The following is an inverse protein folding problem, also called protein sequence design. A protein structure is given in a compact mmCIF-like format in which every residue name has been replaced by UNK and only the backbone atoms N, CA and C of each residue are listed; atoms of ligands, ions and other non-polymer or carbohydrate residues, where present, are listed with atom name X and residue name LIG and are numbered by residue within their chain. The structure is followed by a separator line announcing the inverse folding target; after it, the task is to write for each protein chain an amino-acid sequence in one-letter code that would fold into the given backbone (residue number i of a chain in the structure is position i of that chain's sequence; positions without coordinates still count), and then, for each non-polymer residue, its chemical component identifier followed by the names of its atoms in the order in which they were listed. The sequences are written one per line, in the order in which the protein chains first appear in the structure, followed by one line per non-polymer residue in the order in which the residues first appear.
data_IF_310351704363
#
_entry.id   IF_310351704363
#
_cell.length_a   1.000
_cell.length_b   1.000
_cell.length_c   1.000
_cell.angle_alpha   90.00
_cell.angle_beta   90.00
_cell.angle_gamma   90.00
#
_symmetry.space_group_name_H-M   'P 1'
#
loop_
_entity.id
_entity.type
_entity.pdbx_description
1 polymer ?
#
# COMPACT_ATOMS: atom_id res chain seq x y z
N UNK A 1 -3.70 11.67 -0.07
CA UNK A 1 -2.87 10.82 -0.71
C UNK A 1 -1.33 11.02 0.12
N UNK A 2 -0.43 9.63 0.01
CA UNK A 2 0.12 9.48 1.11
C UNK A 2 1.26 10.31 -0.08
N UNK A 3 2.08 11.71 0.71
CA UNK A 3 3.17 12.10 0.19
C UNK A 3 4.49 11.49 0.11
N UNK A 4 4.94 11.37 -0.66
CA UNK A 4 6.46 11.05 -0.60
C UNK A 4 7.43 11.45 -0.47
N UNK A 5 8.47 11.38 0.74
CA UNK A 5 9.37 12.41 1.77
C UNK A 5 10.21 11.43 1.38
N UNK A 6 11.15 12.17 0.64
CA UNK A 6 12.94 11.70 0.45
C UNK A 6 13.78 11.00 1.35
N UNK A 7 13.64 11.80 2.43
CA UNK A 7 14.16 10.86 3.57
C UNK A 7 13.86 9.68 4.16
N UNK A 8 12.60 9.22 4.07
CA UNK A 8 11.93 8.15 4.58
C UNK A 8 12.54 7.13 4.29
N UNK A 9 12.68 6.03 5.30
CA UNK A 9 13.76 5.01 4.73
C UNK A 9 13.49 4.04 4.33
N UNK A 10 13.70 3.42 2.97
CA UNK A 10 13.63 2.61 2.10
C UNK A 10 13.74 1.01 2.33
N UNK A 11 14.17 0.87 3.30
CA UNK A 11 14.95 -0.42 3.58
C UNK A 11 13.26 -1.40 4.34
N UNK A 12 13.37 -2.58 3.99
CA UNK A 12 12.50 -3.33 4.80
C UNK A 12 12.74 -3.65 6.25
N UNK A 13 11.59 -3.32 6.95
CA UNK A 13 11.59 -3.44 8.50
C UNK A 13 12.22 -4.74 8.99
N UNK A 14 11.53 -6.00 7.62
CA UNK A 14 13.10 -7.29 8.15
C UNK A 14 14.53 -7.21 8.17
N UNK A 15 15.09 -6.02 7.78
CA UNK A 15 16.03 -5.97 8.36
C UNK A 15 17.16 -6.20 6.11
N UNK A 16 16.37 -6.27 5.14
CA UNK A 16 16.21 -6.15 3.67
C UNK A 16 16.91 -4.28 3.64
N UNK A 17 17.73 -4.14 2.83
CA UNK A 17 17.66 -2.55 2.07
C UNK A 17 16.83 -1.90 1.05
N UNK A 18 15.95 -2.80 0.60
CA UNK A 18 14.92 -2.46 -0.54
C UNK A 18 13.58 -3.58 -0.54
N UNK A 19 13.08 -2.59 -0.07
CA UNK A 19 11.18 -3.65 -0.30
C UNK A 19 11.08 -3.80 -1.96
N UNK A 20 11.47 -4.41 -2.51
CA UNK A 20 11.27 -5.00 -4.09
C UNK A 20 9.77 -5.65 -4.11
N UNK A 21 9.61 -5.83 -4.97
CA UNK A 21 8.27 -6.46 -5.07
C UNK A 21 8.99 -8.49 -5.13
N UNK A 22 9.77 -8.93 -5.32
CA UNK A 22 9.92 -9.46 -5.67
C UNK A 22 10.53 -10.60 -3.48
N UNK A 23 11.04 -9.35 -3.47
CA UNK A 23 10.97 -9.51 -1.27
C UNK A 23 10.06 -9.94 -1.53
N UNK A 24 8.98 -8.73 -1.40
CA UNK A 24 7.76 -8.67 -1.01
C UNK A 24 6.81 -9.94 -0.66
N UNK A 25 6.69 -10.66 -1.94
CA UNK A 25 6.11 -11.67 -2.30
C UNK A 25 6.59 -13.23 -1.82
N UNK A 26 7.98 -13.30 -2.13
CA UNK A 26 8.27 -14.27 -2.13
C UNK A 26 9.50 -14.52 -0.95
N UNK A 27 9.90 -13.47 -0.16
CA UNK A 27 11.30 -14.07 0.31
C UNK A 27 10.93 -12.99 2.24
N UNK A 28 10.41 -12.08 2.08
CA UNK A 28 10.03 -11.24 3.27
C UNK A 28 9.55 -12.39 4.88
N UNK A 29 10.40 -12.47 5.39
CA UNK A 29 9.68 -13.27 6.73
C UNK A 29 8.79 -12.64 7.46
N UNK A 30 8.57 -11.18 7.11
CA UNK A 30 7.65 -10.49 8.14
C UNK A 30 5.62 -11.16 7.61
N UNK A 31 5.59 -11.49 5.89
CA UNK A 31 4.63 -11.39 5.35
C UNK A 31 4.61 -13.15 5.00
N UNK A 32 5.40 -14.24 5.37
CA UNK A 32 5.76 -15.81 5.33
C UNK A 32 4.31 -16.05 5.96
N UNK A 33 3.49 -15.64 6.81
CA UNK A 33 2.32 -16.80 7.59
C UNK A 33 1.23 -16.10 6.60
N UNK A 34 1.47 -15.55 5.40
CA UNK A 34 -0.14 -15.03 4.51
C UNK A 34 0.80 -15.96 3.20
N UNK A 35 2.18 -16.41 2.65
CA UNK A 35 2.45 -16.32 1.67
C UNK A 35 1.82 -17.83 1.33
N UNK A 36 1.20 -18.34 1.89
CA UNK A 36 0.84 -19.82 1.24
C UNK A 36 -0.70 -19.67 0.08
N UNK A 37 -1.08 -18.37 0.71
CA UNK A 37 -2.49 -17.72 -0.50
C UNK A 37 -1.49 -17.72 -1.86
N UNK A 38 -0.38 -17.41 -1.86
CA UNK A 38 0.33 -16.83 -3.28
C UNK A 38 0.81 -18.86 -3.90
N UNK A 39 1.16 -19.18 -2.65
CA UNK A 39 1.71 -20.72 -3.22
C UNK A 39 0.56 -21.47 -3.85
N UNK A 40 -0.64 -21.51 -3.66
CA UNK A 40 -1.78 -22.07 -4.05
C UNK A 40 -2.00 -22.01 -5.28
N UNK A 41 -1.86 -20.44 -5.81
CA UNK A 41 -1.53 -20.01 -6.91
C UNK A 41 -0.66 -20.50 -7.92
N UNK A 42 0.89 -20.27 -7.06
CA UNK A 42 2.06 -20.80 -8.20
C UNK A 42 3.06 -20.97 -7.07
N UNK A 43 3.05 -22.31 -6.92
CA UNK A 43 4.20 -23.01 -5.89
C UNK A 43 5.37 -22.66 -5.70
N UNK A 44 6.09 -22.42 -6.81
CA UNK A 44 7.50 -21.85 -7.03
C UNK A 44 7.42 -20.40 -6.30
N UNK A 45 6.02 -19.44 -6.47
CA UNK A 45 5.81 -18.47 -6.00
C UNK A 45 6.34 -17.70 -7.57
N UNK A 46 6.11 -17.81 -8.55
CA UNK A 46 6.78 -17.52 -10.14
C UNK A 46 6.09 -16.04 -10.32
N UNK A 47 6.67 -15.03 -10.10
CA UNK A 47 6.21 -13.56 -10.44
C UNK A 47 5.68 -13.47 -11.55
N UNK A 48 5.91 -14.16 -12.75
CA UNK A 48 5.21 -13.65 -13.81
C UNK A 48 4.20 -14.49 -13.80
N UNK A 49 3.48 -15.62 -13.53
CA UNK A 49 2.36 -16.57 -12.98
C UNK A 49 1.48 -15.76 -11.90
N UNK A 50 2.66 -15.50 -10.73
CA UNK A 50 1.06 -14.17 -9.86
C UNK A 50 0.91 -13.12 -10.83
N UNK A 51 1.77 -12.55 -11.23
CA UNK A 51 0.69 -11.27 -11.72
C UNK A 51 0.22 -11.47 -13.33
N UNK A 52 0.93 -12.46 -14.23
CA UNK A 52 0.13 -12.56 -14.98
C UNK A 52 -0.62 -13.26 -15.55
N UNK A 53 -1.16 -14.08 -14.58
CA UNK A 53 -2.35 -15.17 -14.75
C UNK A 53 -3.72 -14.21 -13.96
N UNK A 54 -4.66 -14.81 -14.42
CA UNK A 54 -5.80 -14.54 -13.20
C UNK A 54 -6.35 -14.85 -12.09
N UNK A 55 -5.99 -16.52 -12.18
CA UNK A 55 -5.67 -17.07 -10.94
C UNK A 55 -4.43 -16.27 -9.69
N UNK A 56 -3.40 -15.74 -10.44
CA UNK A 56 -2.57 -15.47 -10.08
C UNK A 56 -2.51 -13.87 -9.16
N UNK A 57 -3.50 -13.21 -9.87
CA UNK A 57 -3.74 -12.27 -9.50
C UNK A 57 -4.94 -11.97 -8.56
N UNK A 58 -5.86 -13.00 -8.29
CA UNK A 58 -6.71 -13.29 -7.20
C UNK A 58 -6.22 -13.21 -5.98
N UNK A 59 -5.13 -14.35 -6.45
CA UNK A 59 -4.24 -14.47 -4.47
C UNK A 59 -3.51 -13.64 -4.54
N UNK A 60 -2.94 -12.74 -5.30
CA UNK A 60 -2.08 -11.80 -4.78
C UNK A 60 -3.61 -10.96 -4.38
N UNK A 61 -4.32 -10.52 -4.60
CA UNK A 61 -5.36 -9.46 -3.97
C UNK A 61 -5.78 -10.17 -2.72
N UNK A 62 -5.91 -11.38 -2.32
CA UNK A 62 -6.26 -11.84 -0.84
C UNK A 62 -4.85 -11.83 0.03
N UNK A 63 -3.99 -12.24 -0.88
CA UNK A 63 -2.60 -11.72 0.09
C UNK A 63 -2.43 -10.53 0.23
N UNK A 64 -2.80 -9.24 -0.21
CA UNK A 64 -2.61 -7.56 0.07
C UNK A 64 -3.61 -7.39 1.35
N UNK A 65 -4.94 -8.30 0.95
CA UNK A 65 -5.81 -7.81 1.73
C UNK A 65 -5.75 -7.92 3.81
N UNK A 66 -5.25 -9.38 3.47
CA UNK A 66 -4.97 -10.23 4.52
C UNK A 66 -3.07 -9.35 5.18
N UNK A 67 -2.13 -9.43 4.09
CA UNK A 67 -0.86 -9.33 4.39
C UNK A 67 -0.95 -7.79 4.88
N UNK A 68 -1.82 -6.96 4.20
CA UNK A 68 -0.66 -5.39 4.73
C UNK A 68 0.11 -4.81 3.83
N UNK A 69 0.96 -6.07 3.40
CA UNK A 69 1.92 -5.64 2.07
C UNK A 69 1.45 -4.91 1.33
N UNK A 70 2.74 -3.94 1.08
CA UNK A 70 2.51 -2.58 0.68
C UNK A 70 1.79 -1.21 0.93
N UNK A 71 0.79 -1.37 1.84
CA UNK A 71 0.76 -0.43 2.61
C UNK A 71 1.67 0.52 3.90
N UNK A 72 1.96 1.56 3.52
CA UNK A 72 3.15 2.51 4.48
C UNK A 72 3.16 2.05 5.96
N UNK A 73 2.06 1.15 6.44
CA UNK A 73 2.60 0.65 7.74
C UNK A 73 3.08 -1.01 7.85
N UNK A 74 2.97 -1.89 6.66
CA UNK A 74 2.99 -2.74 6.22
C UNK A 74 1.65 -3.91 6.83
N UNK A 75 0.72 -3.04 7.83
CA UNK A 75 -0.57 -4.14 8.19
C UNK A 75 -1.44 -3.50 7.51
N UNK A 76 -2.86 -4.64 7.29
CA UNK A 76 -3.83 -4.34 6.84
C UNK A 76 -4.36 -3.31 6.87
N UNK A 77 -5.19 -2.53 6.10
CA UNK A 77 -6.28 -1.46 5.75
C UNK A 77 -7.02 -1.88 6.48
N UNK A 78 -7.43 -0.79 7.34
CA UNK A 78 -8.62 -0.39 7.97
C UNK A 78 -10.05 -0.18 6.86
N UNK A 79 -11.02 -0.72 6.81
CA UNK A 79 -12.10 -0.46 6.14
C UNK A 79 -12.10 0.82 6.21
N UNK A 80 -12.41 1.48 4.88
CA UNK A 80 -12.68 2.96 5.00
C UNK A 80 -13.75 3.77 5.71
N UNK A 81 -13.76 4.51 6.75
CA UNK A 81 -15.31 4.64 6.84
C UNK A 81 -15.50 5.96 6.11
N UNK A 82 -16.77 6.34 6.27
CA UNK A 82 -17.20 7.88 5.13
C UNK A 82 -16.34 8.36 6.11
N UNK A 83 -16.09 9.90 5.70
CA UNK A 83 -16.00 11.19 6.65
C UNK A 83 -17.29 11.28 7.19
N UNK A 84 -17.17 11.86 8.48
CA UNK A 84 -18.38 12.39 9.07
C UNK A 84 -18.31 13.81 8.02
N UNK A 85 -19.52 14.17 8.01
CA UNK A 85 -20.05 15.31 7.38
C UNK A 85 -20.02 16.77 8.14
N UNK A 86 -19.58 16.37 9.60
CA UNK A 86 -19.60 17.18 10.86
C UNK A 86 -17.95 17.71 10.42
N UNK A 87 -16.72 16.71 10.36
CA UNK A 87 -16.02 16.92 9.91
C UNK A 87 -15.40 17.55 8.45
N UNK A 88 -15.81 18.53 7.88
CA UNK A 88 -16.27 19.52 6.78
C UNK A 88 -15.06 20.87 7.20
N UNK A 89 -14.08 20.56 7.13
CA UNK A 89 -13.51 22.38 7.29
C UNK A 89 -14.96 23.27 7.35
N UNK A 90 -14.95 24.43 7.81
CA UNK A 90 -16.08 25.74 7.40
C UNK A 90 -14.89 26.69 6.30
N UNK A 91 -15.31 26.58 5.58
CA UNK A 91 -14.91 27.65 4.24
C UNK A 91 -15.21 28.88 4.79
N UNK A 92 -13.90 29.32 5.74
CA UNK A 92 -14.28 30.91 5.92
C UNK A 92 -13.92 31.65 4.37
N UNK A 93 -15.23 32.50 3.94
CA UNK A 93 -14.71 33.08 2.73
C UNK A 93 -13.70 34.11 2.82
N UNK A 94 -12.51 33.64 2.19
CA UNK A 94 -11.39 34.56 2.08
C UNK A 94 -11.31 35.68 1.74
N UNK A 95 -11.73 37.37 2.11
CA UNK A 95 -11.83 38.52 1.97
C UNK A 95 -10.05 38.67 1.46
N UNK A 96 -10.21 37.92 -0.15
CA UNK A 96 -9.58 38.48 -1.05
C UNK A 96 -9.51 40.24 -1.59
N UNK A 97 -9.03 41.31 -0.57
CA UNK A 97 -9.23 42.45 -0.47
C UNK A 97 -8.59 43.05 -2.28
N UNK A 98 -9.12 43.57 -2.76
CA UNK A 98 -8.64 44.52 -4.06
C UNK A 98 -7.31 45.52 -3.91
N UNK A 99 -6.24 44.92 -4.71
CA UNK A 99 -4.89 45.83 -4.65
C UNK A 99 -5.15 46.01 -6.17
N UNK A 100 -5.51 47.00 -6.54
CA UNK A 100 -5.34 47.66 -7.88
C UNK A 100 -4.00 48.42 -7.77
N UNK A 101 -3.64 47.83 -8.49
CA UNK A 101 -2.04 49.04 -8.71
C UNK A 101 -1.39 49.03 -10.02
N UNK A 102 -1.23 50.33 -10.27
CA UNK A 102 -1.44 50.68 -12.05
C UNK A 102 -0.40 50.74 -13.14
#
# INVERSE_FOLDING_TARGET
MPQFVPDENVDCPCGEALQTREHILCDCPRYQPHRHILSDASRDLSLPEILGTKKGIEALNEFLEKSGAFTKTGTPRTTPSLPNPEDEPDVSPDESEDEEDE
#
